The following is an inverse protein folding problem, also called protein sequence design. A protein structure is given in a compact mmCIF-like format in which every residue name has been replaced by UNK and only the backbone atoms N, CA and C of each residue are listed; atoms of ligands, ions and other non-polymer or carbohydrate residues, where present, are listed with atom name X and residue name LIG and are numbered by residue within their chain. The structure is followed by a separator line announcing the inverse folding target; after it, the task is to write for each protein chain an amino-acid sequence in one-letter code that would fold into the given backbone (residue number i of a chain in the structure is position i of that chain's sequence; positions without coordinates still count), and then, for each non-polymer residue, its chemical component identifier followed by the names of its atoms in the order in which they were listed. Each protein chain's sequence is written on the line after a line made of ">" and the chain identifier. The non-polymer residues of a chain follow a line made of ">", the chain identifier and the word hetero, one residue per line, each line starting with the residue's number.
data_IF_103593476894
#
_entry.id   IF_103593476894
#
_cell.length_a   1.000
_cell.length_b   1.000
_cell.length_c   1.000
_cell.angle_alpha   90.00
_cell.angle_beta   90.00
_cell.angle_gamma   90.00
#
_symmetry.space_group_name_H-M   'P 1'
#
loop_
_entity.id
_entity.type
_entity.pdbx_description
1 polymer ?
#
# COMPACT_ATOMS: atom_id res chain seq x y z
N UNK A 1 9.32 17.45 -16.36
CA UNK A 1 8.73 19.05 -17.15
C UNK A 1 7.69 18.95 -16.47
N UNK A 2 6.54 18.56 -15.60
CA UNK A 2 5.62 19.03 -14.61
C UNK A 2 6.03 20.05 -13.56
N UNK A 3 7.00 19.95 -12.95
CA UNK A 3 7.36 20.53 -11.87
C UNK A 3 7.93 22.12 -12.30
N UNK A 4 8.65 21.94 -13.81
CA UNK A 4 9.40 23.08 -14.34
C UNK A 4 7.92 24.03 -14.98
N UNK A 5 6.75 23.45 -15.64
CA UNK A 5 6.14 24.15 -15.83
C UNK A 5 4.80 24.94 -14.76
N UNK A 6 5.02 24.44 -13.37
CA UNK A 6 4.55 24.93 -12.20
C UNK A 6 5.06 26.17 -11.65
N UNK A 7 6.90 25.99 -12.20
CA UNK A 7 7.30 26.89 -11.57
C UNK A 7 7.17 28.22 -12.28
N UNK A 8 7.47 27.69 -14.01
CA UNK A 8 7.45 28.90 -14.74
C UNK A 8 5.71 29.65 -14.63
N UNK A 9 4.72 29.26 -14.23
CA UNK A 9 3.46 29.04 -14.59
C UNK A 9 3.05 29.87 -13.02
N UNK A 10 4.24 30.12 -12.18
CA UNK A 10 3.81 30.48 -10.77
C UNK A 10 2.72 29.91 -10.02
N UNK A 11 2.81 28.50 -10.40
CA UNK A 11 1.35 27.90 -9.82
C UNK A 11 2.19 27.03 -8.06
N UNK A 12 3.30 27.06 -8.43
CA UNK A 12 4.51 26.22 -7.38
C UNK A 12 3.85 26.09 -5.96
N UNK A 13 3.56 27.44 -5.20
CA UNK A 13 3.06 27.23 -3.97
C UNK A 13 2.02 27.10 -4.05
N UNK A 14 1.16 27.42 -4.29
CA UNK A 14 -0.31 26.89 -4.25
C UNK A 14 -0.97 25.22 -4.97
N UNK A 15 -0.04 24.63 -5.23
CA UNK A 15 -0.40 23.29 -5.86
C UNK A 15 -0.01 22.27 -5.44
N UNK A 16 -1.06 21.30 -4.62
CA UNK A 16 -0.30 20.07 -4.24
C UNK A 16 -0.24 18.99 -5.24
N UNK A 17 1.12 18.33 -5.08
CA UNK A 17 0.95 17.46 -6.32
C UNK A 17 1.38 16.14 -5.51
N UNK A 18 0.91 15.21 -5.72
CA UNK A 18 1.00 13.88 -4.94
C UNK A 18 1.35 12.82 -6.61
N UNK A 19 2.34 11.89 -5.94
CA UNK A 19 2.80 10.89 -6.88
C UNK A 19 3.11 9.55 -6.22
N UNK A 20 2.28 8.96 -6.67
CA UNK A 20 2.03 7.26 -6.57
C UNK A 20 2.05 6.66 -7.38
N UNK A 21 1.77 5.23 -7.10
CA UNK A 21 1.50 3.69 -7.91
C UNK A 21 0.15 3.26 -7.83
N UNK A 22 -0.31 2.74 -8.25
CA UNK A 22 -1.99 1.81 -8.08
C UNK A 22 -1.40 0.75 -7.53
N UNK A 23 -0.07 0.20 -7.97
CA UNK A 23 0.18 -1.40 -7.12
C UNK A 23 1.41 -1.22 -7.00
N UNK A 24 1.93 -2.36 -6.90
CA UNK A 24 3.51 -2.92 -6.87
C UNK A 24 3.81 -2.77 -8.03
N UNK A 25 5.30 -2.51 -8.06
CA UNK A 25 5.88 -2.73 -9.38
C UNK A 25 5.47 -4.36 -10.56
N UNK A 26 5.72 -4.23 -11.73
CA UNK A 26 5.61 -5.50 -12.72
C UNK A 26 6.69 -5.40 -13.54
N UNK A 27 7.34 -6.50 -13.96
CA UNK A 27 8.62 -6.64 -14.85
C UNK A 27 8.03 -6.73 -15.78
N UNK A 28 6.79 -7.84 -16.03
CA UNK A 28 6.71 -8.33 -17.23
C UNK A 28 5.25 -8.56 -16.84
N UNK A 29 4.25 -7.68 -17.65
CA UNK A 29 3.00 -7.45 -17.71
C UNK A 29 2.18 -8.18 -18.88
N UNK A 30 2.95 -8.97 -19.67
CA UNK A 30 2.44 -9.22 -20.73
C UNK A 30 2.43 -8.52 -22.48
N UNK A 31 3.48 -7.39 -21.82
CA UNK A 31 3.91 -6.51 -23.09
C UNK A 31 5.01 -6.92 -23.40
N UNK A 32 5.12 -6.96 -25.04
CA UNK A 32 6.71 -6.99 -25.76
C UNK A 32 7.17 -5.65 -25.44
N UNK A 33 7.78 -5.43 -24.54
CA UNK A 33 8.20 -4.10 -23.95
C UNK A 33 10.21 -4.00 -23.87
N UNK A 34 10.56 -5.30 -23.61
CA UNK A 34 11.85 -5.70 -22.75
C UNK A 34 11.73 -5.28 -21.78
N UNK A 35 11.10 -5.35 -20.45
CA UNK A 35 11.05 -4.76 -19.72
C UNK A 35 11.95 -5.24 -18.85
N UNK A 36 12.22 -6.93 -18.88
CA UNK A 36 13.17 -7.55 -18.10
C UNK A 36 14.13 -7.98 -18.99
N UNK A 37 14.81 -7.53 -19.93
CA UNK A 37 15.97 -7.35 -20.38
C UNK A 37 16.39 -6.24 -19.92
N UNK A 38 15.83 -5.01 -20.45
CA UNK A 38 16.75 -3.86 -19.68
C UNK A 38 16.63 -3.40 -17.91
N UNK A 39 16.47 -4.69 -17.50
CA UNK A 39 16.58 -4.33 -16.08
C UNK A 39 17.79 -3.81 -15.60
N UNK A 40 18.80 -4.61 -16.21
CA UNK A 40 20.37 -4.04 -15.65
C UNK A 40 20.53 -3.96 -14.53
N UNK A 41 19.96 -5.28 -13.83
CA UNK A 41 20.33 -5.94 -11.80
C UNK A 41 19.40 -4.61 -11.07
N UNK A 42 18.38 -3.85 -11.68
CA UNK A 42 17.26 -3.22 -10.95
C UNK A 42 16.26 -4.14 -10.76
N UNK A 43 16.45 -4.25 -8.95
CA UNK A 43 15.23 -4.80 -8.52
C UNK A 43 14.25 -3.69 -8.40
N UNK A 44 12.84 -3.81 -9.11
CA UNK A 44 11.86 -3.21 -9.11
C UNK A 44 11.45 -2.59 -7.55
N UNK A 45 11.06 -4.02 -6.93
CA UNK A 45 10.39 -3.95 -5.68
C UNK A 45 11.31 -3.54 -4.79
N UNK A 46 12.69 -3.10 -4.45
CA UNK A 46 14.00 -3.07 -3.56
C UNK A 46 13.79 -4.21 -2.77
N UNK A 47 13.70 -3.83 -1.32
CA UNK A 47 13.62 -5.17 -0.32
C UNK A 47 12.45 -5.57 -0.25
N UNK A 48 11.90 -5.27 -0.89
CA UNK A 48 10.23 -6.13 -0.35
C UNK A 48 10.11 -7.10 -1.20
N UNK A 49 9.37 -8.37 -0.41
CA UNK A 49 9.00 -9.83 -0.85
C UNK A 49 7.64 -8.81 -2.07
N UNK A 50 7.90 -10.24 -3.22
CA UNK A 50 6.68 -9.90 -3.99
C UNK A 50 6.66 -8.69 -5.15
N UNK A 51 5.61 -8.90 -5.91
CA UNK A 51 5.38 -7.51 -7.13
C UNK A 51 4.15 -7.85 -7.19
N UNK A 52 3.39 -6.70 -8.04
CA UNK A 52 1.70 -6.37 -8.52
C UNK A 52 1.39 -7.79 -8.68
N UNK A 53 0.33 -8.14 -8.05
CA UNK A 53 -0.66 -9.43 -8.02
C UNK A 53 -0.07 -10.46 -6.58
N UNK A 54 0.72 -10.00 -6.02
CA UNK A 54 1.53 -10.41 -4.71
C UNK A 54 0.39 -9.65 -3.61
N UNK A 55 0.13 -10.58 -3.01
CA UNK A 55 0.02 -9.94 -1.11
C UNK A 55 1.03 -9.63 -0.46
N UNK A 56 2.03 -9.94 -0.45
CA UNK A 56 3.23 -9.74 -0.13
C UNK A 56 3.48 -7.96 -0.55
N UNK A 57 3.95 -7.54 0.63
CA UNK A 57 4.69 -5.93 0.55
C UNK A 57 4.83 -5.34 -1.12
N UNK A 58 5.64 -6.17 -1.41
CA UNK A 58 6.09 -5.68 -2.81
C UNK A 58 4.60 -5.40 -4.09
N UNK A 59 4.19 -6.41 -3.30
CA UNK A 59 2.49 -5.96 -4.20
C UNK A 59 1.50 -4.80 -3.79
N UNK A 60 1.49 -4.81 -3.05
CA UNK A 60 0.81 -3.61 -2.12
C UNK A 60 1.40 -2.47 -1.51
N UNK A 61 2.69 -2.36 -1.07
CA UNK A 61 3.06 -0.91 -0.81
C UNK A 61 4.03 -0.39 -1.95
N UNK A 62 3.22 0.67 -2.56
CA UNK A 62 3.65 1.89 -3.20
C UNK A 62 4.44 3.15 -2.65
N UNK A 63 5.14 4.03 -3.77
CA UNK A 63 5.42 5.07 -3.45
C UNK A 63 4.40 5.98 -3.48
N UNK A 64 4.64 6.77 -2.26
CA UNK A 64 3.93 8.00 -2.03
C UNK A 64 4.97 9.33 -1.70
N UNK A 65 4.76 10.12 -2.48
CA UNK A 65 5.50 11.86 -2.42
C UNK A 65 4.18 12.67 -2.32
N UNK A 66 4.80 13.33 -1.75
CA UNK A 66 3.38 14.70 -1.35
C UNK A 66 4.22 15.95 -1.54
N UNK A 67 4.06 17.15 -2.06
CA UNK A 67 4.65 18.12 -2.51
C UNK A 67 3.24 19.48 -2.27
N UNK A 68 3.52 20.13 -1.28
CA UNK A 68 2.56 21.55 -1.67
C UNK A 68 3.81 22.47 -0.97
N UNK A 69 4.26 22.98 -1.51
CA UNK A 69 5.54 23.80 -0.62
C UNK A 69 4.65 25.23 0.21
N UNK A 70 3.61 25.80 0.09
CA UNK A 70 2.99 26.71 0.94
C UNK A 70 2.10 25.85 2.09
N UNK A 71 1.93 24.70 2.65
CA UNK A 71 1.75 24.14 3.32
C UNK A 71 2.52 22.92 3.67
N UNK A 72 3.25 22.65 3.24
CA UNK A 72 4.25 21.33 3.76
C UNK A 72 5.56 22.31 3.91
N UNK A 73 6.33 23.13 5.04
CA UNK A 73 7.13 23.36 5.20
C UNK A 73 8.14 22.63 5.97
N UNK A 74 8.13 21.27 6.52
CA UNK A 74 8.93 20.74 6.85
C UNK A 74 9.48 19.91 5.73
N UNK A 75 10.72 19.40 5.45
CA UNK A 75 10.70 18.05 4.38
C UNK A 75 11.42 16.75 5.62
N UNK A 76 11.28 15.75 5.15
CA UNK A 76 11.09 14.64 5.59
C UNK A 76 10.20 13.35 4.97
N UNK A 77 10.53 12.19 5.75
CA UNK A 77 10.04 10.79 5.44
C UNK A 77 9.25 10.49 6.23
N UNK A 78 7.90 10.42 6.61
CA UNK A 78 7.13 9.45 7.10
C UNK A 78 6.75 8.28 6.87
N UNK A 79 7.01 7.26 7.84
CA UNK A 79 6.32 5.81 8.14
C UNK A 79 4.99 5.79 8.47
N UNK A 80 4.22 6.83 7.89
CA UNK A 80 2.98 6.50 8.82
C UNK A 80 2.21 5.26 8.45
N UNK A 81 1.74 4.28 8.68
CA UNK A 81 0.26 3.82 7.99
C UNK A 81 -0.70 4.31 7.10
N UNK A 82 -0.36 4.14 5.97
CA UNK A 82 -1.83 4.58 5.44
C UNK A 82 -2.46 4.42 4.09
N UNK A 83 -3.59 4.33 3.43
CA UNK A 83 -3.58 3.43 2.15
C UNK A 83 -4.14 4.71 1.38
N UNK A 84 -4.38 4.50 0.02
CA UNK A 84 -4.84 5.19 -1.19
C UNK A 84 -5.96 6.12 -1.41
N UNK A 85 -6.84 4.55 -0.19
CA UNK A 85 -8.26 5.02 -0.31
C UNK A 85 -8.75 6.33 0.67
N UNK A 86 -7.59 6.85 1.52
CA UNK A 86 -7.76 7.66 2.44
C UNK A 86 -8.03 9.10 2.26
N UNK A 87 -7.33 8.84 0.55
CA UNK A 87 -7.45 10.08 -0.15
C UNK A 87 -8.77 10.52 -0.67
N UNK A 88 -9.73 9.85 -0.83
CA UNK A 88 -11.03 11.07 -1.03
C UNK A 88 -11.64 11.78 0.44
N UNK A 89 -11.68 10.92 1.73
CA UNK A 89 -11.95 11.63 3.30
C UNK A 89 -10.73 12.78 3.35
N UNK A 90 -9.51 12.37 2.75
CA UNK A 90 -8.24 13.71 3.50
C UNK A 90 -8.77 14.80 2.12
N UNK A 91 -9.01 14.62 1.34
CA UNK A 91 -9.34 15.62 0.13
C UNK A 91 -10.44 15.84 0.15
N UNK A 92 -11.38 15.44 0.40
CA UNK A 92 -12.56 15.86 1.07
C UNK A 92 -12.31 17.13 1.70
N UNK A 93 -11.50 17.05 3.07
CA UNK A 93 -11.58 17.59 3.96
C UNK A 93 -10.53 19.08 3.44
N UNK A 94 -9.85 18.95 2.70
CA UNK A 94 -9.15 19.67 2.23
C UNK A 94 -9.66 20.30 1.39
N UNK A 95 -10.85 20.69 0.81
CA UNK A 95 -11.68 21.58 -0.13
C UNK A 95 -12.73 21.58 0.43
N UNK A 96 -13.22 21.36 2.11
CA UNK A 96 -14.31 21.43 2.51
C UNK A 96 -15.43 20.62 1.91
N UNK A 97 -15.60 19.96 0.74
CA UNK A 97 -16.50 19.19 0.39
C UNK A 97 -17.16 18.25 1.66
N UNK A 98 -18.69 18.17 1.40
CA UNK A 98 -19.11 17.45 1.83
C UNK A 98 -19.69 15.88 1.23
N UNK A 99 -19.00 14.99 1.45
CA UNK A 99 -18.96 13.94 1.08
C UNK A 99 -20.71 13.06 1.67
N UNK A 100 -21.49 12.41 0.32
CA UNK A 100 -22.70 12.19 1.05
C UNK A 100 -22.60 10.65 1.70
N UNK A 101 -23.03 9.87 2.52
CA UNK A 101 -23.37 9.35 3.44
C UNK A 101 -23.12 7.99 2.52
N UNK A 102 -21.76 7.18 3.10
CA UNK A 102 -21.40 5.74 2.47
C UNK A 102 -20.92 6.34 0.97
N UNK A 103 -20.44 6.98 0.85
CA UNK A 103 -19.58 7.51 -0.98
C UNK A 103 -18.00 6.70 -0.94
N UNK A 104 -17.76 6.28 0.52
CA UNK A 104 -16.34 6.71 0.76
C UNK A 104 -16.15 5.53 2.31
N UNK A 105 -16.74 4.87 2.17
CA UNK A 105 -16.84 4.15 4.01
C UNK A 105 -15.53 3.33 3.88
N UNK A 106 -14.91 3.01 3.45
CA UNK A 106 -13.49 2.83 4.18
C UNK A 106 -12.59 4.06 4.06
N UNK A 107 -12.47 4.95 3.73
CA UNK A 107 -12.14 6.20 3.52
C UNK A 107 -11.67 6.44 4.80
N UNK A 108 -10.52 7.25 5.57
CA UNK A 108 -10.53 7.86 6.53
C UNK A 108 -9.89 9.42 6.20
N UNK A 109 -10.08 9.84 7.06
CA UNK A 109 -9.21 11.33 6.69
C UNK A 109 -8.20 11.78 7.59
N UNK A 110 -7.09 11.56 6.48
CA UNK A 110 -5.65 11.67 6.87
C UNK A 110 -4.80 12.87 6.49
N UNK A 111 -5.41 13.43 6.44
CA UNK A 111 -5.11 15.15 5.86
C UNK A 111 -4.01 15.59 6.75
N UNK A 112 -4.16 15.44 7.71
CA UNK A 112 -2.95 15.71 8.86
C UNK A 112 -1.59 15.22 8.23
N UNK A 113 -1.66 13.49 8.15
CA UNK A 113 -0.47 12.80 7.43
C UNK A 113 0.08 13.41 6.37
N UNK A 114 -1.08 13.35 5.51
CA UNK A 114 -0.67 14.08 4.19
C UNK A 114 0.19 14.92 3.70
N UNK A 115 0.04 16.06 5.04
CA UNK A 115 0.79 17.43 5.29
C UNK A 115 1.34 17.65 6.13
N UNK A 116 2.09 16.45 6.76
CA UNK A 116 3.17 16.06 7.76
C UNK A 116 3.49 16.63 9.06
N UNK A 117 1.38 17.21 9.46
CA UNK A 117 1.08 17.54 10.87
C UNK A 117 0.76 16.86 12.15
N UNK A 118 0.55 15.10 11.05
CA UNK A 118 0.16 14.14 12.03
C UNK A 118 1.00 13.05 11.61
N UNK A 119 0.71 12.48 12.81
CA UNK A 119 1.91 11.04 12.91
C UNK A 119 1.34 9.76 13.32
N UNK A 120 0.04 9.74 13.19
CA UNK A 120 -0.60 8.39 14.01
C UNK A 120 -0.94 7.84 12.75
N UNK A 121 -0.96 6.02 12.79
CA UNK A 121 -0.93 5.29 11.93
C UNK A 121 -2.50 4.79 12.10
N UNK A 122 -2.73 5.13 10.67
CA UNK A 122 -4.21 3.91 10.54
C UNK A 122 -4.04 2.75 11.09
N UNK A 123 -4.91 2.73 11.67
CA UNK A 123 -4.80 1.17 12.90
C UNK A 123 -5.17 -0.11 11.98
N UNK A 124 -5.47 -0.40 10.49
CA UNK A 124 -4.98 -1.04 9.94
C UNK A 124 -5.84 -0.89 8.27
N UNK A 125 -4.93 -1.54 7.31
CA UNK A 125 -5.20 -1.82 5.68
C UNK A 125 -5.47 -2.73 6.01
N UNK A 126 -6.42 -3.32 5.02
CA UNK A 126 -6.99 -4.28 4.05
C UNK A 126 -6.45 -3.54 2.83
N UNK A 127 -5.41 -5.02 2.18
CA UNK A 127 -5.11 -5.23 1.28
C UNK A 127 -5.82 -6.44 -0.13
N UNK A 128 -5.77 -6.28 -1.30
CA UNK A 128 -6.30 -7.04 -2.11
C UNK A 128 -5.34 -7.83 -3.13
N UNK A 129 -5.09 -9.00 -3.32
CA UNK A 129 -4.21 -9.33 -4.39
C UNK A 129 -4.76 -10.67 -5.09
N UNK A 130 -3.92 -11.18 -5.89
CA UNK A 130 -4.26 -11.83 -7.14
C UNK A 130 -5.28 -13.35 -6.69
N UNK A 131 -5.95 -13.80 -6.85
CA UNK A 131 -6.83 -15.29 -6.57
C UNK A 131 -7.86 -14.56 -5.63
N UNK A 132 -8.37 -13.26 -5.19
CA UNK A 132 -8.99 -12.61 -4.28
C UNK A 132 -8.62 -12.91 -3.12
N UNK A 133 -7.22 -13.07 -3.06
CA UNK A 133 -6.75 -12.93 -1.11
C UNK A 133 -6.58 -11.64 -0.85
N UNK A 134 -7.37 -11.59 0.84
CA UNK A 134 -7.18 -11.41 1.93
C UNK A 134 -6.16 -10.94 2.68
N UNK A 135 -5.61 -9.65 2.97
CA UNK A 135 -4.32 -9.28 3.72
C UNK A 135 -5.29 -8.18 4.54
N UNK A 136 -4.53 -8.58 5.96
CA UNK A 136 -4.71 -6.83 7.09
C UNK A 136 -3.43 -6.42 7.33
N UNK A 137 -2.81 -5.66 7.49
CA UNK A 137 -1.73 -4.64 7.72
C UNK A 137 -1.92 -3.72 8.69
N UNK A 138 -1.92 -3.87 9.85
CA UNK A 138 -1.28 -3.35 11.34
C UNK A 138 0.20 -2.51 10.94
N UNK A 139 0.43 -1.78 11.81
CA UNK A 139 1.80 -0.71 11.61
C UNK A 139 3.00 -2.26 11.51
N UNK A 140 2.60 -2.82 12.62
CA UNK A 140 3.75 -4.02 13.20
C UNK A 140 3.18 -5.36 12.45
N UNK A 141 2.01 -6.04 12.28
CA UNK A 141 1.38 -7.32 11.72
C UNK A 141 1.00 -7.22 10.45
N UNK A 142 1.43 -8.20 9.69
CA UNK A 142 0.11 -8.54 8.33
C UNK A 142 -0.33 -9.53 8.66
N UNK A 143 -1.36 -10.31 8.53
CA UNK A 143 -1.50 -11.77 7.99
C UNK A 143 -2.30 -11.42 6.93
N UNK A 144 -2.21 -12.70 5.89
CA UNK A 144 -2.76 -13.00 4.91
C UNK A 144 -3.47 -14.21 5.16
N UNK A 145 -4.85 -13.81 4.79
CA UNK A 145 -5.86 -15.16 4.77
C UNK A 145 -5.90 -16.70 3.68
N UNK A 146 -5.86 -17.61 4.68
CA UNK A 146 -5.97 -18.94 3.38
C UNK A 146 -5.96 -18.60 2.30
N UNK A 147 -5.64 -19.28 1.10
CA UNK A 147 -5.87 -19.18 -0.03
C UNK A 147 -6.02 -20.51 -1.16
N UNK A 148 -6.97 -21.06 -1.80
CA UNK A 148 -6.29 -22.37 -2.80
C UNK A 148 -5.52 -21.74 -3.73
N UNK A 149 -4.86 -20.89 -4.31
CA UNK A 149 -4.46 -19.90 -5.82
C UNK A 149 -3.11 -20.54 -5.38
N UNK A 150 -2.91 -20.29 -6.67
CA UNK A 150 -1.26 -20.77 -7.14
C UNK A 150 -0.20 -20.03 -6.40
N UNK A 151 0.41 -20.58 -5.60
CA UNK A 151 1.86 -20.11 -4.97
C UNK A 151 2.61 -18.97 -5.83
N UNK A 152 2.34 -19.14 -7.16
CA UNK A 152 3.02 -18.63 -8.17
C UNK A 152 2.31 -17.84 -9.26
N UNK A 153 2.46 -16.93 -10.25
CA UNK A 153 2.05 -16.90 -11.29
C UNK A 153 3.23 -17.32 -12.19
N UNK A 154 2.66 -18.39 -12.74
CA UNK A 154 3.26 -18.58 -13.99
C UNK A 154 3.63 -18.28 -15.29
N UNK A 155 3.01 -17.08 -15.73
CA UNK A 155 2.98 -16.60 -16.80
C UNK A 155 3.88 -15.28 -16.63
N UNK A 156 4.47 -14.78 -17.21
CA UNK A 156 5.56 -13.88 -17.00
C UNK A 156 6.61 -14.34 -15.91
N UNK A 157 7.30 -12.56 -15.53
CA UNK A 157 7.97 -13.23 -14.45
C UNK A 157 7.31 -14.09 -13.24
N UNK A 158 7.99 -14.81 -12.96
CA UNK A 158 7.35 -15.66 -11.79
C UNK A 158 7.69 -15.10 -10.23
N UNK A 159 6.04 -14.48 -10.04
CA UNK A 159 5.45 -13.67 -8.97
C UNK A 159 5.48 -14.82 -7.96
N UNK A 160 5.71 -14.54 -7.08
CA UNK A 160 5.05 -14.78 -5.82
C UNK A 160 3.27 -14.49 -5.05
N UNK A 161 2.55 -14.72 -5.11
CA UNK A 161 1.13 -14.41 -5.16
C UNK A 161 1.00 -13.84 -3.37
N UNK A 162 1.79 -14.82 -2.23
CA UNK A 162 1.34 -14.83 -1.31
C UNK A 162 0.33 -16.00 -0.84
N UNK A 163 -0.30 -17.04 -1.98
CA UNK A 163 -1.59 -17.89 -1.75
C UNK A 163 -0.84 -19.04 -0.89
N UNK A 164 -1.89 -19.47 -0.03
CA UNK A 164 -1.23 -20.37 0.89
C UNK A 164 -2.35 -20.69 1.00
N UNK A 165 -2.24 -22.73 1.84
CA UNK A 165 -3.86 -23.07 2.52
C UNK A 165 -3.74 -23.28 3.68
N UNK A 166 -2.59 -22.51 4.64
CA UNK A 166 -2.01 -22.20 5.44
C UNK A 166 -2.42 -20.81 5.65
N UNK A 167 -2.59 -20.44 7.14
CA UNK A 167 -2.73 -19.01 7.40
C UNK A 167 -1.13 -17.96 7.37
N UNK A 168 -0.91 -17.24 7.59
CA UNK A 168 0.41 -16.65 7.42
C UNK A 168 0.09 -15.11 8.02
N UNK A 169 1.34 -15.17 9.26
CA UNK A 169 1.20 -13.96 9.91
C UNK A 169 2.82 -13.50 9.85
N UNK A 170 3.25 -12.27 9.93
CA UNK A 170 4.20 -11.26 9.55
C UNK A 170 4.88 -9.89 10.63
N UNK A 171 5.76 -10.44 10.79
CA UNK A 171 6.36 -9.44 11.95
C UNK A 171 6.93 -8.23 11.22
N UNK A 172 6.62 -6.94 10.64
CA UNK A 172 6.48 -5.92 9.55
C UNK A 172 7.72 -5.17 10.35
N UNK A 173 8.40 -5.47 11.35
CA UNK A 173 9.51 -4.91 11.77
C UNK A 173 10.95 -5.40 11.27
N UNK A 174 10.49 -6.81 11.11
CA UNK A 174 11.43 -7.53 9.53
C UNK A 174 11.35 -7.22 8.38
N UNK A 175 12.23 -6.54 7.69
CA UNK A 175 12.64 -6.39 5.88
C UNK A 175 11.79 -7.89 5.61
N UNK A 176 10.96 -7.97 4.70
CA UNK A 176 10.99 -9.06 3.73
C UNK A 176 10.19 -10.17 4.31
N UNK A 177 8.94 -10.40 4.93
CA UNK A 177 7.91 -11.44 5.19
C UNK A 177 8.71 -12.60 4.91
N UNK A 178 9.49 -13.26 5.57
CA UNK A 178 10.60 -13.84 5.20
C UNK A 178 10.39 -15.40 5.80
N UNK A 179 9.58 -15.15 6.99
CA UNK A 179 9.59 -16.35 7.98
C UNK A 179 7.75 -16.33 8.42
N UNK A 180 7.31 -16.55 7.88
CA UNK A 180 5.85 -17.10 8.94
C UNK A 180 5.80 -17.60 10.19
N UNK A 181 5.53 -16.76 11.30
CA UNK A 181 5.50 -16.86 12.65
C UNK A 181 3.91 -17.13 12.81
N UNK A 182 3.32 -17.47 12.10
CA UNK A 182 1.90 -17.67 13.04
C UNK A 182 1.81 -18.91 13.61
N UNK A 183 2.39 -20.13 13.90
CA UNK A 183 2.81 -20.82 15.00
C UNK A 183 3.39 -20.56 16.01
N UNK A 184 3.85 -19.41 16.05
CA UNK A 184 4.98 -18.85 17.32
C UNK A 184 4.01 -17.65 18.19
N UNK A 185 3.03 -17.24 17.57
CA UNK A 185 2.13 -15.98 17.76
C UNK A 185 1.06 -16.42 17.74
N UNK A 186 0.29 -17.52 18.17
CA UNK A 186 -0.89 -17.87 17.87
C UNK A 186 -2.36 -16.75 18.47
N UNK A 187 -2.36 -16.19 19.44
CA UNK A 187 -2.66 -14.97 20.52
C UNK A 187 -2.44 -13.91 19.28
N UNK A 188 -1.84 -13.77 18.66
CA UNK A 188 -1.94 -12.43 17.47
C UNK A 188 -2.10 -13.40 16.08
N UNK A 189 -2.08 -14.14 15.63
CA UNK A 189 -2.88 -14.54 14.69
C UNK A 189 -3.87 -14.55 14.82
N UNK A 190 -5.08 -14.97 16.07
CA UNK A 190 -6.53 -14.96 16.18
C UNK A 190 -6.82 -13.62 16.42
N UNK A 191 -5.54 -12.71 17.15
CA UNK A 191 -6.00 -11.24 17.01
C UNK A 191 -6.29 -10.59 15.28
N UNK A 192 -5.37 -10.47 14.74
CA UNK A 192 -5.23 -10.65 13.34
C UNK A 192 -6.73 -10.88 11.92
N UNK A 193 -6.96 -12.37 12.60
CA UNK A 193 -7.75 -12.75 11.88
C UNK A 193 -9.29 -11.97 12.23
N UNK A 194 -9.32 -12.01 13.55
CA UNK A 194 -10.85 -11.23 13.94
C UNK A 194 -10.71 -9.68 13.26
N UNK A 195 -9.94 -8.95 13.35
CA UNK A 195 -9.47 -7.79 12.54
C UNK A 195 -9.83 -7.46 11.56
N UNK A 196 -9.51 -8.87 10.38
CA UNK A 196 -9.71 -8.99 9.12
C UNK A 196 -10.97 -9.05 9.54
N UNK A 197 -11.63 -10.06 9.55
CA UNK A 197 -13.57 -10.67 9.66
C UNK A 197 -14.25 -9.11 10.16
N UNK A 198 -13.65 -8.38 11.38
CA UNK A 198 -14.58 -6.91 11.57
C UNK A 198 -14.46 -6.03 10.70
N UNK A 199 -13.34 -6.36 9.56
CA UNK A 199 -12.89 -5.22 8.42
C UNK A 199 -13.94 -5.42 7.28
N UNK A 200 -14.15 -6.72 7.28
CA UNK A 200 -15.23 -7.61 5.66
C UNK A 200 -16.29 -7.25 6.27
N UNK A 201 -16.97 -6.93 7.49
CA UNK A 201 -18.47 -6.41 8.02
C UNK A 201 -18.83 -5.40 7.83
N UNK A 202 -17.64 -4.18 7.68
CA UNK A 202 -17.85 -3.12 7.89
C UNK A 202 -17.62 -1.94 9.27
N UNK A 203 -16.63 -2.86 10.22
CA UNK A 203 -16.78 -3.18 11.53
C UNK A 203 -15.74 -2.37 12.41
#
# INVERSE_FOLDING_TARGET
>A
QIMKTLDRLGLTENTLVILSSDNGPVVDDGYDDRAEELLNGHTPSGPLRGYKYSAFEGGTTVPAIVRWPKMIQKKGVSNVLMSQIDWMASLGELIHAHLPKGSAPDSWNRLGNLLGTDNTDRSWVVEFAANHVLSIRTKDWKYIEPNDGPRMITWGPRIETGNDSIPQLYEMKKVNEQENVAAQYPEKLFEMQTLLRKAKLGQ
#
